data_IF_598534643830
#
_entry.id   IF_598534643830
#
_cell.length_a   1.000
_cell.length_b   1.000
_cell.length_c   1.000
_cell.angle_alpha   90.00
_cell.angle_beta   90.00
_cell.angle_gamma   90.00
#
_symmetry.space_group_name_H-M   'P 1'
#
loop_
_entity.id
_entity.type
_entity.pdbx_description
1 polymer ?
#
# COMPACT_ATOMS: atom_id res chain seq x y z
N UNK A 1 -8.08 60.02 23.36
CA UNK A 1 -7.75 58.63 23.73
C UNK A 1 -6.74 57.71 23.05
N UNK A 2 -5.56 58.06 23.39
CA UNK A 2 -4.66 57.99 23.00
C UNK A 2 -4.59 55.75 22.98
N UNK A 3 -4.38 55.44 21.59
CA UNK A 3 -4.35 53.53 21.79
C UNK A 3 -3.06 53.14 22.04
N UNK A 4 -2.82 52.64 23.51
CA UNK A 4 -1.55 51.92 23.97
C UNK A 4 -1.32 50.65 23.00
N UNK A 5 -0.97 50.83 22.01
CA UNK A 5 -0.35 49.23 21.15
C UNK A 5 0.49 48.66 22.21
N UNK A 6 0.22 47.91 23.08
CA UNK A 6 0.92 46.91 24.07
C UNK A 6 2.08 45.76 23.19
N UNK A 7 2.95 46.30 23.07
CA UNK A 7 4.31 45.35 22.25
C UNK A 7 3.86 44.15 23.28
N UNK A 8 3.63 43.00 22.33
CA UNK A 8 3.54 41.57 23.26
C UNK A 8 4.98 40.69 23.44
N UNK A 9 5.31 40.61 24.84
CA UNK A 9 6.27 40.21 24.93
C UNK A 9 7.14 38.95 24.39
N UNK A 10 5.77 38.28 23.77
CA UNK A 10 6.43 37.01 23.09
C UNK A 10 6.69 37.26 21.81
N UNK A 11 7.15 38.55 20.90
CA UNK A 11 7.46 38.82 19.52
C UNK A 11 8.90 38.74 20.12
N UNK A 12 9.33 39.72 21.15
CA UNK A 12 10.74 39.99 22.03
C UNK A 12 11.61 38.50 21.79
N UNK A 13 10.85 37.73 23.02
CA UNK A 13 11.51 36.89 22.77
C UNK A 13 11.82 35.40 21.72
N UNK A 14 10.65 35.56 20.47
CA UNK A 14 11.08 34.96 19.77
C UNK A 14 12.01 34.78 18.91
N UNK A 15 12.38 36.70 18.74
CA UNK A 15 13.51 37.87 18.44
C UNK A 15 14.92 36.98 18.61
N UNK A 16 14.92 37.30 20.26
CA UNK A 16 16.18 36.94 20.81
C UNK A 16 16.33 35.27 20.71
N UNK A 17 15.95 34.30 20.14
CA UNK A 17 15.78 33.09 19.95
C UNK A 17 16.34 32.54 18.85
N UNK A 18 15.79 33.57 17.62
CA UNK A 18 16.45 33.60 16.27
C UNK A 18 17.91 34.39 16.20
N UNK A 19 18.21 35.12 17.22
CA UNK A 19 19.57 35.75 17.19
C UNK A 19 20.75 35.39 17.86
N UNK A 20 20.07 34.30 19.06
CA UNK A 20 21.07 33.19 19.65
C UNK A 20 21.21 31.80 19.23
N UNK A 21 20.78 31.56 17.96
CA UNK A 21 21.00 30.34 17.56
C UNK A 21 22.25 30.29 16.78
N UNK A 22 23.21 29.40 17.50
CA UNK A 22 24.63 29.22 17.37
C UNK A 22 24.96 29.27 15.70
N UNK A 23 25.44 29.43 14.61
CA UNK A 23 25.99 29.33 13.51
C UNK A 23 25.82 27.51 13.43
N UNK A 24 25.38 27.24 12.37
CA UNK A 24 25.51 26.06 11.63
C UNK A 24 25.80 24.98 12.59
N UNK A 25 24.95 24.01 12.95
CA UNK A 25 24.80 22.69 13.85
C UNK A 25 26.02 21.80 12.23
N UNK A 26 27.23 22.07 12.48
CA UNK A 26 28.14 20.89 11.66
C UNK A 26 27.65 19.75 11.88
N UNK A 27 26.93 18.74 11.45
CA UNK A 27 27.03 17.22 12.01
C UNK A 27 28.04 16.78 11.13
N UNK A 28 28.73 16.01 12.69
CA UNK A 28 30.07 15.63 12.55
C UNK A 28 29.59 14.34 11.01
N UNK A 29 30.60 14.14 10.45
CA UNK A 29 30.41 13.37 8.96
C UNK A 29 29.78 13.89 7.68
N UNK A 30 29.08 15.14 7.70
CA UNK A 30 28.67 15.90 6.16
C UNK A 30 29.76 15.86 5.43
N UNK A 31 31.12 15.97 5.71
CA UNK A 31 32.10 15.94 4.41
C UNK A 31 32.14 14.28 3.99
N UNK A 32 31.95 13.69 4.51
CA UNK A 32 32.39 11.86 3.93
C UNK A 32 30.62 11.89 3.54
N UNK A 33 29.45 12.35 4.19
CA UNK A 33 28.41 11.94 3.44
C UNK A 33 28.74 12.46 1.52
N UNK A 34 29.15 13.50 1.70
CA UNK A 34 29.13 14.81 0.06
C UNK A 34 30.17 13.50 -0.48
N UNK A 35 31.40 13.11 -0.56
CA UNK A 35 32.27 12.77 -1.19
C UNK A 35 31.38 11.76 -1.60
N UNK A 36 30.85 10.52 -0.90
CA UNK A 36 30.10 9.07 -1.32
C UNK A 36 28.94 9.50 -2.39
N UNK A 37 28.10 10.71 -2.47
CA UNK A 37 27.46 10.82 -2.90
C UNK A 37 27.72 11.10 -4.54
N UNK A 38 29.00 12.09 -4.84
CA UNK A 38 29.73 12.36 -5.52
C UNK A 38 30.45 11.19 -6.58
N UNK A 39 30.57 9.86 -5.62
CA UNK A 39 31.17 9.18 -6.22
C UNK A 39 29.86 8.16 -7.57
N UNK A 40 28.79 8.28 -6.60
CA UNK A 40 27.87 7.44 -6.96
C UNK A 40 27.27 8.06 -8.21
N UNK A 41 27.35 9.37 -8.31
CA UNK A 41 26.81 9.89 -9.33
C UNK A 41 27.80 10.23 -10.76
N UNK A 42 29.07 10.00 -10.71
CA UNK A 42 29.99 9.04 -11.58
C UNK A 42 30.11 8.10 -11.91
N UNK A 43 30.06 7.08 -11.38
CA UNK A 43 29.46 5.76 -11.45
C UNK A 43 28.48 5.60 -12.63
N UNK A 44 27.34 6.50 -12.26
CA UNK A 44 26.16 6.20 -13.38
C UNK A 44 26.51 6.87 -14.61
N UNK A 45 27.00 7.66 -14.56
CA UNK A 45 27.17 8.40 -16.01
C UNK A 45 28.16 7.39 -17.16
N UNK A 46 29.07 7.01 -16.03
CA UNK A 46 29.99 5.82 -17.43
C UNK A 46 28.75 4.75 -17.98
N UNK A 47 28.21 4.43 -17.01
CA UNK A 47 27.48 3.17 -17.01
C UNK A 47 26.31 3.31 -18.54
N UNK A 48 26.32 4.57 -18.00
CA UNK A 48 24.80 5.15 -19.42
C UNK A 48 25.42 5.02 -20.76
N UNK A 49 27.02 5.51 -20.90
CA UNK A 49 27.04 5.93 -22.07
C UNK A 49 27.81 4.75 -22.80
N UNK A 50 27.97 3.20 -21.71
CA UNK A 50 28.72 2.42 -22.60
C UNK A 50 27.43 1.41 -23.55
N UNK A 51 25.91 1.78 -22.85
CA UNK A 51 25.18 1.22 -23.94
C UNK A 51 24.21 2.09 -24.38
N UNK A 52 24.39 3.06 -25.00
CA UNK A 52 24.40 3.46 -25.96
C UNK A 52 25.30 3.18 -27.20
N UNK A 53 26.49 2.88 -26.86
CA UNK A 53 27.26 2.25 -27.82
C UNK A 53 26.95 0.88 -28.33
N UNK A 54 26.00 0.22 -27.83
CA UNK A 54 25.88 -0.85 -27.91
C UNK A 54 24.40 -1.29 -28.66
N UNK A 55 23.40 0.13 -28.59
CA UNK A 55 22.31 -0.08 -29.78
C UNK A 55 22.56 0.41 -31.03
N UNK A 56 24.03 1.17 -31.16
CA UNK A 56 23.90 1.63 -32.48
C UNK A 56 25.10 0.72 -33.16
N UNK A 57 25.20 -0.29 -32.62
CA UNK A 57 26.31 -1.75 -33.53
C UNK A 57 25.38 -2.38 -33.80
N UNK A 58 24.00 -2.72 -33.14
CA UNK A 58 22.92 -4.23 -33.45
C UNK A 58 21.92 -3.86 -34.59
N UNK A 59 21.94 -2.04 -35.03
CA UNK A 59 20.64 -1.88 -35.56
C UNK A 59 20.85 -1.56 -37.41
N UNK A 60 21.25 -3.41 -37.61
CA UNK A 60 21.83 -3.20 -38.91
C UNK A 60 21.45 -4.73 -39.50
N UNK A 61 20.60 -5.34 -39.47
CA UNK A 61 20.01 -6.68 -40.33
C UNK A 61 18.25 -7.03 -39.75
N UNK A 62 17.36 -5.97 -40.93
CA UNK A 62 15.69 -6.34 -41.51
C UNK A 62 16.09 -6.77 -42.52
N UNK A 63 16.02 -8.15 -43.14
CA UNK A 63 15.51 -8.50 -44.01
C UNK A 63 14.05 -8.36 -44.12
N UNK A 64 13.84 -8.05 -45.81
CA UNK A 64 12.74 -7.93 -46.06
C UNK A 64 11.98 -9.34 -46.50
N UNK A 65 10.77 -9.48 -45.95
CA UNK A 65 9.89 -10.35 -46.04
C UNK A 65 8.89 -9.74 -46.76
N UNK A 66 9.14 -10.50 -48.30
CA UNK A 66 7.68 -9.71 -49.23
C UNK A 66 6.90 -11.06 -49.00
N UNK A 67 5.16 -11.27 -48.34
CA UNK A 67 4.60 -12.09 -47.88
C UNK A 67 3.26 -11.88 -48.89
N UNK A 68 2.75 -12.91 -49.28
CA UNK A 68 1.69 -12.66 -50.21
C UNK A 68 0.53 -12.03 -50.21
N UNK A 69 -0.56 -11.40 -50.89
CA UNK A 69 -1.86 -10.59 -50.10
C UNK A 69 -2.93 -11.81 -49.82
N UNK A 70 -2.91 -11.96 -48.56
CA UNK A 70 -4.22 -12.98 -48.25
C UNK A 70 -5.71 -12.51 -48.80
N UNK A 71 -6.47 -13.46 -48.81
CA UNK A 71 -7.59 -13.24 -49.27
C UNK A 71 -9.04 -12.35 -48.97
N UNK A 72 -9.86 -11.66 -49.54
CA UNK A 72 -10.13 -10.77 -49.19
C UNK A 72 -11.81 -11.50 -47.94
N UNK A 73 -11.28 -11.49 -46.82
CA UNK A 73 -12.19 -11.46 -46.01
C UNK A 73 -13.74 -10.84 -45.81
N UNK A 74 -14.86 -11.42 -45.83
CA UNK A 74 -16.34 -10.85 -45.68
C UNK A 74 -16.23 -9.15 -45.37
N UNK A 75 -17.09 -8.27 -45.71
CA UNK A 75 -17.13 -7.02 -45.70
C UNK A 75 -17.78 -6.81 -43.81
N UNK A 76 -16.68 -6.23 -43.06
CA UNK A 76 -16.74 -5.90 -41.79
C UNK A 76 -18.51 -5.10 -41.69
N UNK A 77 -19.49 -5.79 -41.08
CA UNK A 77 -20.60 -5.20 -40.56
C UNK A 77 -20.51 -4.29 -39.95
N UNK A 78 -21.33 -2.82 -40.51
CA UNK A 78 -21.39 -1.18 -40.03
C UNK A 78 -21.59 -1.85 -38.46
N UNK A 79 -20.77 -0.96 -37.97
CA UNK A 79 -20.46 -0.88 -36.76
C UNK A 79 -22.21 0.36 -36.31
N UNK A 80 -22.76 -0.38 -35.10
CA UNK A 80 -24.02 0.44 -34.56
C UNK A 80 -23.12 1.71 -33.80
N UNK A 81 -24.18 2.73 -33.92
CA UNK A 81 -23.32 4.04 -33.48
C UNK A 81 -23.53 3.79 -31.45
N UNK A 82 -22.20 3.71 -31.29
CA UNK A 82 -21.96 3.39 -29.71
C UNK A 82 -22.50 4.64 -29.22
N UNK A 83 -23.73 4.03 -28.07
CA UNK A 83 -24.70 5.09 -27.67
C UNK A 83 -23.82 6.11 -26.50
N UNK A 84 -24.32 7.30 -27.46
CA UNK A 84 -23.97 8.82 -26.84
C UNK A 84 -23.85 8.74 -25.35
N UNK A 85 -22.78 8.38 -24.72
CA UNK A 85 -22.79 8.36 -23.29
C UNK A 85 -22.72 9.71 -22.78
N UNK A 86 -24.11 10.19 -22.67
CA UNK A 86 -24.78 11.88 -21.57
C UNK A 86 -23.64 12.37 -20.88
N UNK A 87 -22.21 13.36 -21.41
CA UNK A 87 -21.25 13.23 -20.46
C UNK A 87 -22.12 14.52 -19.90
N UNK A 88 -21.94 14.02 -18.07
CA UNK A 88 -22.31 15.17 -17.11
C UNK A 88 -21.20 15.73 -16.86
N UNK A 89 -20.94 16.81 -15.74
CA UNK A 89 -19.79 17.48 -15.44
C UNK A 89 -18.57 16.77 -15.67
N UNK A 90 -17.55 17.24 -15.45
CA UNK A 90 -16.52 17.41 -15.37
C UNK A 90 -16.02 17.64 -13.83
N UNK A 91 -15.73 16.36 -13.09
CA UNK A 91 -15.41 16.81 -12.03
C UNK A 91 -13.90 17.65 -11.44
N UNK A 92 -13.65 18.57 -10.40
CA UNK A 92 -12.93 18.87 -9.61
C UNK A 92 -11.75 18.38 -9.29
N UNK A 93 -10.08 18.12 -9.12
CA UNK A 93 -8.95 17.30 -8.58
C UNK A 93 -9.88 16.89 -7.40
N UNK A 94 -9.97 17.62 -6.64
CA UNK A 94 -10.71 17.07 -5.27
C UNK A 94 -11.58 16.19 -5.15
N UNK A 95 -12.57 16.44 -6.02
CA UNK A 95 -13.81 15.38 -6.10
C UNK A 95 -13.31 13.97 -6.48
N UNK A 96 -12.58 14.22 -7.86
CA UNK A 96 -12.00 12.96 -8.23
C UNK A 96 -10.79 11.94 -6.91
N UNK A 97 -10.10 13.21 -5.99
CA UNK A 97 -9.13 12.41 -5.15
C UNK A 97 -10.04 11.83 -4.20
N UNK A 98 -11.49 12.32 -3.91
CA UNK A 98 -12.64 11.81 -2.97
C UNK A 98 -13.14 10.74 -3.53
N UNK A 99 -13.06 10.22 -4.75
CA UNK A 99 -13.74 9.24 -5.85
C UNK A 99 -12.30 8.03 -5.39
N UNK A 100 -10.76 8.32 -4.88
CA UNK A 100 -10.21 7.62 -4.83
C UNK A 100 -9.79 6.72 -3.54
N UNK A 101 -10.54 7.97 -2.81
CA UNK A 101 -10.65 7.60 -0.79
C UNK A 101 -11.79 6.76 -0.98
N UNK A 102 -12.95 6.83 -1.65
CA UNK A 102 -14.29 6.00 -1.39
C UNK A 102 -13.76 4.71 -1.94
N UNK A 103 -12.96 4.59 -3.29
CA UNK A 103 -12.70 3.40 -3.32
C UNK A 103 -11.47 2.54 -2.50
N UNK A 104 -10.93 3.38 -2.01
CA UNK A 104 -9.63 2.47 -1.01
C UNK A 104 -10.45 2.05 0.32
N UNK A 105 -11.80 2.69 0.65
CA UNK A 105 -12.99 2.04 1.75
C UNK A 105 -13.35 1.20 1.76
N UNK A 106 -13.67 0.74 0.20
CA UNK A 106 -13.85 -0.82 0.11
C UNK A 106 -13.04 -1.74 0.20
N UNK A 107 -11.87 -1.43 0.26
CA UNK A 107 -11.06 -2.59 1.23
C UNK A 107 -10.97 -2.19 2.71
N UNK A 108 -11.76 -2.02 2.87
CA UNK A 108 -11.58 -1.41 4.37
C UNK A 108 -10.55 -0.68 4.60
N UNK A 109 -10.25 0.24 4.10
CA UNK A 109 -9.04 0.58 4.81
C UNK A 109 -9.27 2.05 4.21
N UNK A 110 -8.73 2.86 5.39
CA UNK A 110 -8.68 4.00 5.70
C UNK A 110 -6.90 4.87 4.99
N UNK A 111 -7.95 6.24 4.38
CA UNK A 111 -6.72 6.86 3.62
C UNK A 111 -5.48 7.31 4.65
N UNK A 112 -5.52 7.12 6.20
CA UNK A 112 -4.36 7.77 7.28
C UNK A 112 -3.46 6.72 7.20
N UNK A 113 -4.14 5.81 7.25
CA UNK A 113 -3.67 4.26 7.64
C UNK A 113 -3.55 3.17 6.29
N UNK A 114 -2.93 3.44 5.32
CA UNK A 114 -2.91 3.03 4.30
C UNK A 114 -1.50 1.81 4.43
N UNK A 115 -2.03 0.51 4.04
CA UNK A 115 -1.15 -0.46 3.61
C UNK A 115 -0.35 -0.71 2.67
N UNK A 116 0.63 -1.20 3.15
CA UNK A 116 1.75 -1.31 2.09
C UNK A 116 0.95 -2.46 1.16
N UNK A 117 1.00 -2.22 0.04
CA UNK A 117 0.20 -2.97 -1.33
C UNK A 117 -0.87 -2.53 -1.55
N UNK A 118 -1.48 -1.59 -0.73
CA UNK A 118 -2.57 -0.34 -1.55
C UNK A 118 -2.03 0.50 -1.96
N UNK A 119 -2.63 1.27 -3.30
CA UNK A 119 -2.55 2.28 -3.81
C UNK A 119 -4.29 2.84 -3.69
N UNK A 120 -4.05 4.28 -4.11
CA UNK A 120 -5.18 4.72 -4.92
C UNK A 120 -5.08 6.09 -5.41
N UNK A 121 -5.68 7.03 -5.81
CA UNK A 121 -6.17 8.35 -6.76
C UNK A 121 -6.90 8.51 -7.92
N UNK A 122 -7.05 9.54 -8.07
CA UNK A 122 -8.04 10.41 -9.38
C UNK A 122 -7.20 9.09 -10.76
N UNK A 123 -8.63 9.01 -11.82
CA UNK A 123 -8.06 8.56 -12.85
C UNK A 123 -7.34 9.74 -13.93
N UNK A 124 -6.30 10.13 -13.58
CA UNK A 124 -5.80 11.42 -14.25
C UNK A 124 -5.54 11.08 -15.83
N UNK A 125 -5.17 11.99 -16.44
CA UNK A 125 -4.94 12.11 -17.75
C UNK A 125 -3.65 11.24 -17.94
N UNK A 126 -3.41 11.10 -19.59
CA UNK A 126 -2.51 9.44 -19.91
C UNK A 126 -0.79 10.10 -20.08
N UNK A 127 -1.26 10.75 -20.19
CA UNK A 127 0.29 11.54 -20.52
C UNK A 127 1.70 11.36 -19.93
N UNK A 128 1.43 10.77 -18.57
CA UNK A 128 2.75 10.39 -17.54
C UNK A 128 2.43 9.41 -17.14
N UNK A 129 1.20 8.76 -17.25
CA UNK A 129 0.75 6.88 -16.70
C UNK A 129 1.14 7.02 -15.16
N UNK A 130 0.52 7.38 -14.22
CA UNK A 130 1.15 7.33 -13.09
C UNK A 130 1.57 5.74 -12.60
N UNK A 131 2.95 5.92 -12.44
CA UNK A 131 3.27 4.91 -11.85
C UNK A 131 3.54 4.68 -10.41
N UNK A 132 2.84 3.90 -10.02
CA UNK A 132 2.99 3.31 -8.57
C UNK A 132 3.94 1.97 -8.52
N UNK A 133 4.08 1.62 -7.23
CA UNK A 133 4.73 0.37 -6.70
C UNK A 133 4.67 0.03 -5.76
N UNK A 134 3.79 -0.98 -5.53
CA UNK A 134 3.87 -2.28 -4.27
C UNK A 134 4.74 -2.94 -4.09
N UNK A 135 5.43 -2.14 -2.37
CA UNK A 135 6.88 -2.16 -2.29
C UNK A 135 7.66 -1.53 -2.30
N UNK A 136 8.93 -1.63 -1.78
CA UNK A 136 9.95 -0.43 -1.89
C UNK A 136 11.41 -1.17 -2.20
N UNK A 137 12.23 -0.44 -2.94
CA UNK A 137 13.97 -1.60 -3.27
C UNK A 137 14.13 -1.64 -1.25
N UNK A 138 13.86 -1.04 -0.11
CA UNK A 138 14.41 -1.08 1.07
C UNK A 138 13.43 -2.35 1.89
N UNK A 139 12.43 -2.62 1.59
CA UNK A 139 10.88 -3.51 1.89
C UNK A 139 10.67 -4.05 0.66
N UNK A 140 10.79 -4.95 -0.04
CA UNK A 140 10.07 -6.02 -1.45
C UNK A 140 9.09 -6.67 -0.87
N UNK A 141 8.35 -6.90 -1.94
CA UNK A 141 7.41 -7.73 -1.43
C UNK A 141 7.58 -9.23 -1.27
N UNK A 142 7.45 -9.86 -0.20
CA UNK A 142 8.18 -11.34 -0.28
C UNK A 142 7.91 -12.26 -1.26
N UNK A 143 8.32 -12.99 -1.76
CA UNK A 143 7.91 -13.98 -2.60
C UNK A 143 6.95 -14.94 -2.73
N UNK A 144 5.70 -15.05 -3.84
CA UNK A 144 4.52 -15.49 -3.24
C UNK A 144 3.47 -15.42 -4.61
N UNK A 145 2.59 -16.14 -4.28
CA UNK A 145 1.29 -15.38 -4.60
C UNK A 145 0.45 -14.61 -4.60
N UNK A 146 0.67 -13.36 -5.37
CA UNK A 146 -0.86 -12.26 -4.60
C UNK A 146 -1.60 -12.23 -5.61
N UNK A 147 -3.30 -11.81 -4.96
CA UNK A 147 -4.01 -11.49 -5.79
C UNK A 147 -4.08 -10.06 -5.66
N UNK A 148 -4.23 -8.98 -6.65
CA UNK A 148 -4.31 -8.03 -7.08
C UNK A 148 -5.40 -7.50 -7.41
N UNK A 149 -6.36 -6.72 -6.58
CA UNK A 149 -7.78 -6.22 -6.60
C UNK A 149 -7.50 -4.78 -7.08
N UNK A 150 -8.57 -4.44 -8.27
CA UNK A 150 -9.15 -2.83 -8.39
C UNK A 150 -10.19 -2.75 -8.27
N UNK A 151 -10.47 -1.58 -7.94
CA UNK A 151 -11.75 -0.61 -7.47
C UNK A 151 -11.72 0.20 -8.11
N UNK A 152 -12.91 0.81 -8.64
CA UNK A 152 -12.91 1.86 -9.69
C UNK A 152 -14.81 2.66 -8.96
N UNK A 153 -14.55 3.95 -8.96
CA UNK A 153 -15.78 4.46 -8.44
C UNK A 153 -16.02 5.78 -9.58
N UNK A 154 -16.97 5.83 -9.55
CA UNK A 154 -17.85 6.84 -10.86
C UNK A 154 -17.84 6.12 -12.14
N UNK A 155 -17.43 7.07 -13.56
CA UNK A 155 -17.79 6.40 -14.88
C UNK A 155 -17.06 6.37 -15.61
N UNK A 156 -17.46 5.11 -16.80
CA UNK A 156 -16.22 5.10 -17.60
C UNK A 156 -15.64 3.49 -16.99
N UNK A 157 -14.45 3.43 -17.55
CA UNK A 157 -13.37 2.40 -17.38
C UNK A 157 -12.17 2.65 -17.08
N UNK A 158 -11.58 1.95 -16.37
CA UNK A 158 -10.04 2.05 -16.08
C UNK A 158 -9.28 0.86 -16.63
N UNK A 159 -7.79 0.27 -17.05
CA UNK A 159 -7.14 -0.38 -16.92
C UNK A 159 -6.09 -0.42 -16.41
N UNK A 160 -5.27 -1.27 -15.34
CA UNK A 160 -4.38 -1.22 -14.35
C UNK A 160 -3.63 -2.64 -15.15
N UNK A 161 -2.63 -2.14 -15.86
CA UNK A 161 -1.03 -3.14 -16.02
C UNK A 161 -0.29 -2.58 -14.79
N UNK A 162 -0.25 -3.91 -14.84
CA UNK A 162 1.05 -4.93 -13.65
C UNK A 162 2.10 -5.14 -14.50
N UNK A 163 3.44 -4.85 -13.75
CA UNK A 163 4.66 -5.90 -14.00
C UNK A 163 5.61 -5.98 -12.90
N UNK A 164 5.92 -6.98 -12.59
CA UNK A 164 6.64 -8.24 -11.65
C UNK A 164 7.94 -8.64 -12.53
N UNK A 165 8.51 -9.35 -11.20
CA UNK A 165 10.15 -9.94 -11.89
C UNK A 165 9.26 -11.58 -12.92
N UNK A 166 8.53 -11.70 -12.75
CA UNK A 166 7.74 -13.06 -13.72
C UNK A 166 6.61 -12.61 -14.79
N UNK A 167 6.80 -11.23 -14.93
CA UNK A 167 5.73 -10.93 -15.78
C UNK A 167 5.18 -9.55 -16.13
N UNK A 168 3.79 -9.49 -17.09
CA UNK A 168 3.11 -8.33 -17.25
C UNK A 168 1.92 -8.80 -17.42
N UNK A 169 0.99 -7.75 -16.86
CA UNK A 169 -0.60 -8.07 -17.61
C UNK A 169 -1.35 -6.47 -17.29
N UNK A 170 -2.80 -6.69 -17.44
CA UNK A 170 -3.84 -6.06 -17.47
C UNK A 170 -4.82 -6.62 -17.29
N UNK A 171 -5.57 -5.57 -15.95
CA UNK A 171 -6.59 -5.67 -15.76
C UNK A 171 -7.36 -4.49 -15.85
N UNK A 172 -8.70 -5.00 -16.81
CA UNK A 172 -10.01 -3.96 -17.19
C UNK A 172 -11.21 -4.05 -16.00
N UNK A 173 -11.36 -2.59 -15.39
CA UNK A 173 -12.49 -2.62 -14.29
C UNK A 173 -13.37 -1.55 -14.76
N UNK A 174 -14.33 -1.55 -14.82
CA UNK A 174 -15.65 -0.57 -14.88
C UNK A 174 -15.86 0.30 -13.59
N UNK A 175 -15.62 1.37 -13.81
CA UNK A 175 -16.19 2.65 -12.72
C UNK A 175 -17.73 2.41 -12.63
N UNK A 176 -17.93 1.96 -11.33
CA UNK A 176 -19.38 1.74 -11.05
C UNK A 176 -19.62 2.26 -9.27
N UNK A 177 -20.71 2.96 -9.30
CA UNK A 177 -20.92 3.53 -8.09
C UNK A 177 -21.83 2.34 -7.23
N UNK A 178 -22.73 1.64 -8.40
CA UNK A 178 -23.87 1.04 -7.82
C UNK A 178 -23.61 -0.14 -7.64
N UNK A 179 -22.10 -0.95 -7.60
CA UNK A 179 -21.42 -1.81 -6.97
C UNK A 179 -21.35 -1.96 -5.68
N UNK A 180 -22.01 -1.29 -4.93
CA UNK A 180 -22.31 -1.29 -3.16
C UNK A 180 -22.86 -2.84 -3.30
N UNK A 181 -23.79 -3.11 -3.50
CA UNK A 181 -24.79 -4.56 -3.22
C UNK A 181 -24.16 -5.37 -3.91
N UNK A 182 -22.64 -6.04 -4.58
CA UNK A 182 -21.89 -6.94 -5.43
C UNK A 182 -20.84 -6.48 -5.47
N UNK A 183 -19.21 -7.02 -5.07
CA UNK A 183 -18.31 -7.06 -5.57
C UNK A 183 -17.70 -8.06 -6.84
N UNK A 184 -18.02 -6.28 -8.25
CA UNK A 184 -17.14 -7.01 -9.30
C UNK A 184 -15.77 -6.54 -8.92
N UNK A 185 -15.06 -7.28 -7.96
CA UNK A 185 -13.76 -6.32 -7.81
C UNK A 185 -12.63 -7.90 -8.62
N UNK A 186 -12.95 -6.50 -9.70
CA UNK A 186 -12.01 -7.21 -10.76
C UNK A 186 -10.49 -7.52 -10.19
N UNK A 187 -9.82 -9.08 -10.67
CA UNK A 187 -8.64 -9.42 -9.83
C UNK A 187 -7.82 -10.36 -10.74
N UNK A 188 -6.66 -10.04 -10.54
CA UNK A 188 -5.66 -11.30 -10.99
C UNK A 188 -4.56 -11.42 -10.60
N UNK A 189 -3.92 -12.32 -10.59
CA UNK A 189 -3.14 -13.39 -10.01
C UNK A 189 -1.48 -12.62 -10.10
N UNK A 190 -1.17 -12.73 -9.35
CA UNK A 190 0.83 -11.70 -9.68
C UNK A 190 1.74 -12.71 -9.05
N UNK A 191 2.44 -13.92 -9.77
CA UNK A 191 3.63 -14.26 -9.08
C UNK A 191 4.69 -13.04 -8.69
N UNK A 192 5.33 -13.28 -7.85
CA UNK A 192 6.78 -13.03 -7.81
C UNK A 192 7.60 -14.40 -7.44
N UNK A 193 8.45 -14.63 -8.07
CA UNK A 193 9.99 -15.67 -7.93
C UNK A 193 10.94 -15.45 -6.78
N UNK A 194 11.12 -13.99 -6.59
CA UNK A 194 11.95 -13.52 -5.66
C UNK A 194 11.35 -12.19 -5.31
N UNK A 195 11.99 -12.15 -3.84
CA UNK A 195 11.66 -10.55 -3.18
C UNK A 195 11.51 -9.28 -4.61
N UNK A 196 10.48 -8.53 -4.42
CA UNK A 196 10.36 -7.99 -5.43
C UNK A 196 9.36 -6.66 -5.21
N UNK A 197 9.09 -5.84 -5.82
CA UNK A 197 7.96 -4.84 -6.66
C UNK A 197 7.26 -5.38 -7.43
N UNK A 198 6.09 -5.28 -7.36
CA UNK A 198 4.72 -4.91 -8.38
C UNK A 198 4.84 -3.71 -8.79
N UNK A 199 5.28 -2.95 -9.91
CA UNK A 199 4.68 -2.07 -10.63
C UNK A 199 3.41 -1.60 -11.22
N UNK A 200 3.12 -0.90 -10.64
CA UNK A 200 1.53 -0.70 -11.72
C UNK A 200 1.31 0.70 -12.34
N UNK A 201 0.97 0.76 -13.58
CA UNK A 201 -0.07 1.92 -14.55
C UNK A 201 -1.04 1.61 -14.77
N UNK A 202 -1.76 3.32 -14.40
CA UNK A 202 -3.59 3.02 -14.21
C UNK A 202 -3.70 3.97 -15.41
N UNK A 203 -4.31 3.14 -16.49
CA UNK A 203 -5.29 4.40 -17.17
C UNK A 203 -6.77 3.95 -17.65
N UNK A 204 -6.84 5.32 -17.88
CA UNK A 204 -8.52 5.53 -17.84
C UNK A 204 -9.44 6.09 -19.75
N UNK A 205 -10.57 6.03 -19.52
CA UNK A 205 -10.93 6.17 -20.93
C UNK A 205 -11.22 7.63 -20.42
N UNK A 206 -11.64 8.81 -21.84
CA UNK A 206 -12.34 10.21 -21.63
C UNK A 206 -13.26 10.43 -20.44
N UNK A 207 -13.99 9.06 -19.85
CA UNK A 207 -15.12 9.68 -19.26
C UNK A 207 -14.35 9.01 -17.50
N UNK A 208 -14.06 8.17 -17.71
CA UNK A 208 -13.00 7.98 -16.43
C UNK A 208 -12.05 9.14 -16.16
N UNK A 209 -11.59 9.72 -16.83
CA UNK A 209 -10.22 10.48 -16.69
C UNK A 209 -11.25 11.87 -15.97
N UNK A 210 -11.53 12.00 -16.57
CA UNK A 210 -12.99 13.50 -15.87
C UNK A 210 -13.99 13.17 -14.57
N UNK A 211 -13.86 11.71 -14.31
CA UNK A 211 -15.36 11.60 -13.36
C UNK A 211 -14.86 10.31 -12.16
N UNK A 212 -13.66 9.78 -12.54
CA UNK A 212 -13.62 8.69 -11.66
C UNK A 212 -12.14 8.50 -10.36
N UNK A 213 -12.33 8.08 -10.03
CA UNK A 213 -11.16 7.49 -8.81
C UNK A 213 -10.89 6.32 -8.89
N UNK A 214 -9.80 5.54 -8.13
CA UNK A 214 -9.75 4.14 -8.25
C UNK A 214 -8.51 3.57 -7.25
N UNK A 215 -8.99 2.89 -6.77
CA UNK A 215 -8.37 2.16 -5.91
C UNK A 215 -7.54 0.57 -6.07
N UNK A 216 -6.11 0.32 -6.06
CA UNK A 216 -5.96 -1.07 -6.23
C UNK A 216 -4.88 -1.79 -5.14
N UNK A 217 -5.12 -3.05 -4.85
CA UNK A 217 -4.73 -3.84 -3.10
C UNK A 217 -4.07 -4.93 -3.78
N UNK A 218 -3.34 -5.47 -3.25
CA UNK A 218 -2.75 -6.85 -3.64
C UNK A 218 -2.73 -7.06 -2.10
N UNK A 219 -3.30 -8.36 -1.69
CA UNK A 219 -3.09 -9.20 -0.72
C UNK A 219 -1.97 -9.94 -0.72
N UNK A 220 -1.49 -9.71 0.35
CA UNK A 220 -0.07 -10.90 0.58
C UNK A 220 -0.70 -12.24 1.18
N UNK A 221 0.03 -13.35 0.54
CA UNK A 221 0.03 -14.82 0.58
C UNK A 221 -0.12 -15.30 1.99
N UNK A 222 1.00 -14.11 2.79
CA UNK A 222 1.25 -14.71 4.18
C UNK A 222 -0.04 -13.98 5.34
N UNK A 223 -0.55 -12.85 4.91
CA UNK A 223 -2.02 -12.53 5.39
C UNK A 223 -3.30 -13.72 5.12
N UNK A 224 -3.57 -13.79 3.90
CA UNK A 224 -4.54 -14.74 3.91
C UNK A 224 -4.07 -16.14 4.66
N UNK A 225 -2.54 -16.66 4.55
CA UNK A 225 -2.56 -17.80 5.55
C UNK A 225 -2.09 -17.68 6.94
N UNK A 226 -2.25 -16.34 7.49
CA UNK A 226 -2.45 -16.22 8.89
C UNK A 226 -3.95 -16.20 9.00
N UNK A 227 -4.69 -15.82 8.46
CA UNK A 227 -6.50 -15.34 8.93
C UNK A 227 -7.12 -16.14 8.40
N UNK A 228 -6.23 -17.55 7.41
CA UNK A 228 -7.73 -18.66 7.61
C UNK A 228 -6.97 -19.73 8.79
N UNK A 229 -5.66 -19.49 9.19
CA UNK A 229 -5.66 -19.77 10.15
C UNK A 229 -6.22 -19.77 11.68
N UNK A 230 -6.47 -18.70 11.45
CA UNK A 230 -7.15 -17.97 13.02
C UNK A 230 -9.22 -18.03 12.28
N UNK A 231 -9.54 -18.18 11.84
CA UNK A 231 -10.87 -17.75 11.21
C UNK A 231 -11.44 -19.28 11.59
N UNK A 232 -10.79 -20.33 11.72
CA UNK A 232 -11.63 -21.45 12.50
C UNK A 232 -12.40 -21.38 13.91
N UNK A 233 -12.44 -20.13 14.08
CA UNK A 233 -13.29 -19.97 15.32
C UNK A 233 -14.45 -18.81 15.31
N UNK A 234 -15.62 -19.06 15.14
CA UNK A 234 -16.98 -18.55 15.47
C UNK A 234 -17.10 -17.64 16.44
N UNK A 235 -17.15 -16.66 16.76
CA UNK A 235 -17.50 -15.53 17.81
C UNK A 235 -17.13 -14.20 17.58
N UNK A 236 -18.01 -13.21 17.89
CA UNK A 236 -17.83 -11.75 18.49
C UNK A 236 -16.59 -11.40 19.37
N UNK A 237 -15.78 -10.48 18.72
CA UNK A 237 -14.31 -10.48 19.10
C UNK A 237 -14.64 -8.89 19.93
N UNK A 238 -14.00 -8.57 20.91
CA UNK A 238 -13.55 -7.27 20.82
C UNK A 238 -12.75 -6.35 20.21
N UNK A 239 -11.97 -7.16 19.57
CA UNK A 239 -11.28 -6.41 18.48
C UNK A 239 -10.50 -7.94 17.56
N UNK A 240 -9.69 -6.99 16.75
CA UNK A 240 -8.75 -8.33 15.45
C UNK A 240 -8.45 -7.65 14.60
N UNK A 241 -7.23 -8.16 13.82
CA UNK A 241 -7.33 -7.80 12.83
C UNK A 241 -6.39 -9.03 11.55
N UNK A 242 -6.13 -8.63 10.58
CA UNK A 242 -4.87 -9.33 9.86
C UNK A 242 -4.08 -7.83 9.23
N UNK A 243 -2.99 -8.13 9.50
CA UNK A 243 -1.78 -7.23 9.44
C UNK A 243 -0.30 -7.73 9.00
N UNK A 244 0.27 -7.17 8.69
CA UNK A 244 2.05 -7.49 8.71
C UNK A 244 2.51 -6.81 9.83
N UNK A 245 3.66 -7.19 10.38
CA UNK A 245 4.16 -6.72 11.34
C UNK A 245 5.71 -6.42 10.99
N UNK A 246 5.45 -5.35 10.82
CA UNK A 246 7.36 -4.33 10.07
C UNK A 246 8.13 -3.73 10.57
N UNK A 247 7.08 -3.31 12.02
CA UNK A 247 8.09 -2.82 13.15
C UNK A 247 7.10 -3.22 14.52
N UNK A 248 6.93 -1.93 15.42
CA UNK A 248 5.69 -2.17 16.93
C UNK A 248 4.71 -1.81 16.38
N UNK A 249 3.31 -2.26 16.85
CA UNK A 249 2.07 -2.01 16.39
C UNK A 249 1.40 -2.21 17.42
N UNK A 250 0.33 -1.11 17.82
CA UNK A 250 -0.94 -0.92 18.67
C UNK A 250 -1.91 -1.01 19.13
N UNK A 251 -2.50 -1.61 19.17
CA UNK A 251 -3.92 -1.21 19.11
C UNK A 251 -4.68 -1.27 20.58
N UNK A 252 -5.64 -0.45 21.05
CA UNK A 252 -5.95 0.18 22.38
C UNK A 252 -7.71 -0.12 22.66
N UNK A 253 -7.71 -0.89 23.40
CA UNK A 253 -9.32 -0.34 23.74
C UNK A 253 -9.34 0.13 25.17
N UNK A 254 -9.99 1.87 24.89
CA UNK A 254 -9.80 2.09 25.84
C UNK A 254 -11.25 1.83 27.02
N UNK A 255 -10.85 1.55 28.42
CA UNK A 255 -11.76 1.38 29.57
C UNK A 255 -12.28 -0.13 29.79
N UNK A 256 -11.20 -0.97 28.82
CA UNK A 256 -11.74 -2.20 28.79
C UNK A 256 -11.93 -2.55 30.29
N UNK A 257 -13.21 -3.27 30.54
CA UNK A 257 -14.26 -3.84 31.71
C UNK A 257 -13.02 -5.45 32.69
N UNK A 258 -13.58 -4.65 34.06
CA UNK A 258 -12.04 -6.17 35.31
C UNK A 258 -13.33 -7.63 34.18
N UNK A 259 -11.88 -8.28 34.00
CA UNK A 259 -12.25 -9.64 33.27
C UNK A 259 -10.74 -10.19 33.12
N UNK A 260 -11.17 -11.46 32.34
CA UNK A 260 -10.43 -12.19 31.18
C UNK A 260 -9.97 -11.86 30.04
N UNK A 261 -8.94 -11.46 29.95
CA UNK A 261 -9.38 -11.06 28.51
C UNK A 261 -8.23 -12.35 27.57
N UNK A 262 -8.57 -12.89 26.38
CA UNK A 262 -7.94 -13.99 25.77
C UNK A 262 -7.47 -13.05 24.21
N UNK A 263 -6.47 -13.29 24.33
CA UNK A 263 -5.79 -12.80 22.55
C UNK A 263 -5.16 -14.15 22.03
N UNK A 264 -5.75 -14.20 20.84
CA UNK A 264 -5.53 -15.62 19.96
C UNK A 264 -5.25 -14.73 18.61
N UNK A 265 -4.05 -15.36 18.79
CA UNK A 265 -2.79 -14.67 17.02
C UNK A 265 -2.52 -16.31 16.13
N UNK A 266 -1.92 -15.94 15.87
CA UNK A 266 -1.40 -17.05 14.68
C UNK A 266 -0.10 -16.20 13.46
N UNK A 267 1.18 -16.40 13.37
CA UNK A 267 2.10 -15.69 12.76
C UNK A 267 2.64 -16.49 11.25
N UNK A 268 2.13 -15.94 10.35
CA UNK A 268 2.91 -16.65 9.24
C UNK A 268 4.14 -15.96 8.91
N UNK A 269 4.63 -16.62 7.75
CA UNK A 269 6.07 -16.12 7.61
C UNK A 269 7.35 -17.02 7.97
N UNK A 270 8.75 -16.22 7.95
CA UNK A 270 9.46 -16.69 8.81
C UNK A 270 10.56 -15.39 9.53
N UNK A 271 10.54 -16.23 11.09
CA UNK A 271 11.07 -15.32 12.00
C UNK A 271 10.15 -15.54 13.44
N UNK A 272 10.35 -14.20 14.22
CA UNK A 272 9.72 -14.53 15.07
C UNK A 272 9.40 -12.88 15.58
N UNK A 273 7.66 -12.84 16.57
CA UNK A 273 7.18 -11.80 17.02
C UNK A 273 7.22 -11.93 18.46
N UNK A 274 7.39 -10.44 18.81
CA UNK A 274 6.79 -10.56 20.74
C UNK A 274 5.48 -9.98 20.53
N UNK A 275 4.51 -10.77 21.16
CA UNK A 275 3.27 -9.95 21.45
C UNK A 275 3.17 -9.86 22.84
N UNK A 276 2.44 -8.96 23.06
CA UNK A 276 2.10 -8.23 25.11
C UNK A 276 0.97 -8.18 25.05
N UNK A 277 -0.11 -8.80 25.87
CA UNK A 277 -0.94 -8.28 26.46
C UNK A 277 -1.07 -7.66 27.56
N UNK A 278 -1.56 -6.41 27.54
CA UNK A 278 -1.40 -5.45 28.52
C UNK A 278 -2.63 -4.77 29.05
N UNK A 279 -2.78 -4.42 30.22
CA UNK A 279 -4.39 -4.04 30.90
C UNK A 279 -3.91 -3.64 32.33
N UNK A 280 -3.38 -2.19 32.05
CA UNK A 280 -2.84 -1.20 33.43
C UNK A 280 -1.77 -1.72 33.28
N UNK A 281 -1.32 -2.01 35.18
CA UNK A 281 -0.18 -2.47 34.91
C UNK A 281 0.21 -4.21 34.77
N UNK A 282 -1.21 -5.04 34.74
CA UNK A 282 -0.62 -6.32 34.62
C UNK A 282 -0.49 -6.22 32.86
N UNK A 283 0.53 -7.42 32.43
CA UNK A 283 0.82 -7.69 31.44
C UNK A 283 1.45 -9.06 30.66
N UNK A 284 1.16 -9.74 30.05
CA UNK A 284 1.30 -11.41 29.64
C UNK A 284 2.01 -11.13 28.46
N UNK A 285 3.62 -11.52 28.04
CA UNK A 285 4.07 -11.61 26.88
C UNK A 285 4.51 -12.97 26.62
N UNK A 286 4.46 -12.91 25.26
CA UNK A 286 4.68 -14.19 24.50
C UNK A 286 5.37 -14.00 23.49
N UNK A 287 6.68 -14.82 23.08
CA UNK A 287 7.11 -14.69 21.64
C UNK A 287 6.60 -16.34 20.80
N UNK A 288 6.48 -15.60 19.84
CA UNK A 288 5.54 -16.37 18.90
C UNK A 288 6.47 -16.58 17.71
N UNK A 289 7.03 -17.73 17.50
CA UNK A 289 7.65 -18.05 15.96
C UNK A 289 6.65 -18.45 14.45
N UNK A 290 7.10 -17.69 13.61
CA UNK A 290 6.14 -17.57 12.62
C UNK A 290 6.47 -19.11 11.72
N UNK A 291 6.08 -19.42 10.93
CA UNK A 291 6.02 -20.37 10.41
C UNK A 291 4.62 -20.22 9.07
N UNK A 292 4.90 -21.30 7.96
CA UNK A 292 4.57 -21.58 6.70
C UNK A 292 2.79 -22.12 6.81
N UNK A 293 2.62 -23.18 7.70
CA UNK A 293 1.66 -23.37 8.79
C UNK A 293 1.29 -22.95 10.14
N UNK A 294 0.86 -21.92 9.81
CA UNK A 294 0.80 -20.88 11.35
C UNK A 294 0.33 -21.44 12.08
N UNK A 295 0.52 -21.75 13.90
CA UNK A 295 -0.11 -22.52 15.01
C UNK A 295 -0.21 -21.13 15.37
N UNK A 296 -2.24 -21.72 15.77
CA UNK A 296 -2.43 -20.97 17.00
C UNK A 296 -1.86 -20.46 18.32
N UNK A 297 -1.73 -19.31 18.84
CA UNK A 297 -1.10 -18.80 19.86
C UNK A 297 -2.11 -18.09 20.81
N UNK A 298 -2.36 -18.31 21.98
CA UNK A 298 -3.09 -18.08 23.05
C UNK A 298 -2.04 -17.29 24.15
N UNK A 299 -2.75 -15.81 24.41
CA UNK A 299 -2.36 -15.22 25.67
C UNK A 299 -3.52 -14.73 26.28
N UNK A 300 -3.21 -15.00 27.67
CA UNK A 300 -4.09 -14.64 28.70
C UNK A 300 -3.77 -13.85 29.35
N UNK A 301 -4.73 -12.70 30.03
CA UNK A 301 -4.70 -11.61 30.89
C UNK A 301 -5.75 -11.42 31.66
N UNK A 302 -5.55 -11.39 33.43
CA UNK A 302 -6.71 -11.15 34.13
C UNK A 302 -6.49 -10.23 35.07
N UNK A 303 -7.93 -8.92 35.27
CA UNK A 303 -7.64 -8.17 35.28
C UNK A 303 -9.02 -7.96 36.58
N UNK A 304 -8.42 -7.29 38.01
CA UNK A 304 -9.78 -7.12 38.98
C UNK A 304 -10.50 -5.71 38.76
N UNK A 305 -9.66 -5.12 38.20
CA UNK A 305 -10.34 -3.50 37.57
C UNK A 305 -10.66 -3.27 36.40
N UNK A 306 -11.19 -2.25 36.09
CA UNK A 306 -11.18 -1.54 34.64
C UNK A 306 -9.40 -0.47 34.54
N UNK A 307 -9.39 -1.07 33.14
CA UNK A 307 -8.55 -0.23 32.44
C UNK A 307 -8.10 -0.12 31.07
N UNK A 308 -7.42 0.55 30.46
CA UNK A 308 -6.79 0.45 29.13
C UNK A 308 -6.10 -0.91 28.34
N UNK A 309 -6.75 -1.11 28.08
CA UNK A 309 -6.16 -2.54 27.17
C UNK A 309 -5.23 -3.07 25.87
N UNK A 310 -4.24 -3.23 25.69
CA UNK A 310 -3.47 -3.05 24.83
C UNK A 310 -2.85 -4.14 24.24
N UNK A 311 -2.96 -4.03 23.36
CA UNK A 311 -2.00 -5.32 22.44
C UNK A 311 -1.11 -4.95 21.35
N UNK A 312 -0.05 -5.40 21.96
CA UNK A 312 1.19 -4.69 21.44
C UNK A 312 2.29 -5.93 20.78
N UNK A 313 2.18 -5.45 19.48
CA UNK A 313 3.43 -6.93 18.96
C UNK A 313 4.70 -6.18 18.43
N UNK A 314 5.66 -6.91 18.28
CA UNK A 314 6.66 -6.38 17.73
C UNK A 314 7.77 -7.28 17.54
N UNK A 315 8.37 -6.97 16.59
CA UNK A 315 9.73 -7.69 15.72
C UNK A 315 10.95 -7.28 15.19
N UNK A 316 11.92 -7.83 15.49
CA UNK A 316 13.32 -7.63 15.17
C UNK A 316 12.97 -6.95 13.98
N UNK A 317 13.82 -5.43 13.85
CA UNK A 317 13.68 -4.93 12.30
C UNK A 317 14.27 -5.38 11.77
N UNK A 318 15.83 -6.85 11.59
CA UNK A 318 16.59 -7.15 10.92
C UNK A 318 15.85 -8.43 10.71
N UNK A 319 14.83 -9.04 10.85
CA UNK A 319 14.35 -10.16 10.79
C UNK A 319 13.36 -10.35 9.47
N UNK A 320 12.62 -10.63 8.88
CA UNK A 320 11.92 -11.22 7.92
C UNK A 320 10.94 -10.69 7.84
N UNK A 321 9.95 -9.73 6.99
CA UNK A 321 8.34 -9.66 7.09
C UNK A 321 7.80 -10.80 7.73
N UNK A 322 6.60 -10.50 8.52
CA UNK A 322 5.68 -11.56 9.07
C UNK A 322 4.24 -11.48 8.87
N UNK A 323 3.29 -11.51 8.94
CA UNK A 323 2.01 -11.76 8.37
C UNK A 323 1.70 -11.80 10.00
N UNK A 324 0.60 -11.31 10.63
CA UNK A 324 -0.32 -12.00 12.16
C UNK A 324 -1.63 -11.39 11.96
N UNK A 325 -2.78 -12.66 11.95
CA UNK A 325 -4.06 -12.27 12.44
C UNK A 325 -4.55 -12.55 13.80
N UNK A 326 -4.93 -11.61 14.48
CA UNK A 326 -5.17 -11.82 16.24
C UNK A 326 -7.16 -11.16 15.66
N UNK A 327 -7.37 -11.95 17.53
CA UNK A 327 -8.53 -11.74 17.94
C UNK A 327 -8.66 -11.92 18.89
N UNK A 328 -9.22 -10.41 19.67
CA UNK A 328 -9.14 -10.67 20.86
C UNK A 328 -10.78 -10.80 21.72
N UNK A 329 -10.57 -11.34 22.79
CA UNK A 329 -12.23 -11.26 23.46
C UNK A 329 -12.03 -11.30 24.98
N UNK A 330 -13.23 -11.21 25.78
CA UNK A 330 -13.22 -11.36 27.02
C UNK A 330 -13.99 -12.66 27.06
N UNK A 331 -13.75 -13.82 28.01
CA UNK A 331 -14.14 -15.35 28.80
C UNK A 331 -14.95 -14.94 30.10
#
# INVERSE_FOLDING_TARGET
MPEQTGREPLADAFFQFRMQAPEEIVVPGAPAAHRTVRRRRTARVSAVAALTALALAAGGYSAASLGAPAPAGPAASSAAPSPTVSAGPTLGPQQLQQLGVRALERFGLKAEKLRRGAVYGPVDDAASGFRYSLGTAEQPLPTGRYTLFVFCRGEGRIAVTWQADTGRGTVDAPCNDLAERFPPTQHVEVWLHTPGLIALSVSGDDVARARSGFAVMVNDPLMTVAETALQRTGGSGLGGGVGMVTGETEDVVPDAEAGTYVLELTCAGTGTIKATLKMGSVSSVKTVRCSEQPARVTITITSKRAATLKVLMSRDPKAPQVAVADKLWMK
#
